data_IF_630106423433
#
_entry.id   IF_630106423433
#
_cell.length_a   1.000
_cell.length_b   1.000
_cell.length_c   1.000
_cell.angle_alpha   90.00
_cell.angle_beta   90.00
_cell.angle_gamma   90.00
#
_symmetry.space_group_name_H-M   'P 1'
#
loop_
_entity.id
_entity.type
_entity.pdbx_description
1 polymer ?
#
# COMPACT_ATOMS: atom_id res chain seq x y z
N UNK A 1 -9.67 -8.46 -8.35
CA UNK A 1 -9.91 -7.13 -8.61
C UNK A 1 -9.26 -5.91 -7.94
N UNK A 2 -8.98 -6.13 -6.51
CA UNK A 2 -8.01 -5.30 -6.09
C UNK A 2 -6.61 -5.32 -6.53
N UNK A 3 -6.29 -6.42 -7.48
CA UNK A 3 -4.92 -6.27 -7.95
C UNK A 3 -4.99 -5.20 -9.16
N UNK A 4 -6.08 -5.11 -9.94
CA UNK A 4 -6.19 -4.44 -11.13
C UNK A 4 -6.02 -2.78 -10.97
N UNK A 5 -7.02 -2.68 -9.83
CA UNK A 5 -6.78 -1.14 -9.45
C UNK A 5 -5.42 -0.91 -8.87
N UNK A 6 -5.16 -1.87 -8.11
CA UNK A 6 -3.37 -1.41 -7.67
C UNK A 6 -2.25 -1.25 -9.35
N UNK A 7 -2.51 -2.50 -10.04
CA UNK A 7 -1.61 -1.88 -11.30
C UNK A 7 -1.85 -0.84 -11.59
N UNK A 8 -3.11 -0.71 -12.12
CA UNK A 8 -3.52 0.65 -12.72
C UNK A 8 -2.71 2.31 -11.60
N UNK A 9 -2.52 1.87 -10.69
CA UNK A 9 -1.66 3.06 -9.72
C UNK A 9 0.11 2.63 -9.67
N UNK A 10 0.23 1.43 -10.54
CA UNK A 10 2.40 1.00 -10.53
C UNK A 10 2.06 0.74 -9.03
N UNK A 11 1.22 0.23 -8.30
CA UNK A 11 1.44 -0.67 -7.07
C UNK A 11 1.31 -2.31 -7.35
N UNK A 12 2.47 -3.34 -6.57
CA UNK A 12 2.46 -4.49 -6.76
C UNK A 12 1.26 -5.35 -5.55
N UNK A 13 0.85 -6.58 -6.41
CA UNK A 13 0.01 -7.17 -4.73
C UNK A 13 -1.32 -6.66 -4.94
N UNK A 14 -1.70 -7.81 -3.79
CA UNK A 14 -3.35 -7.92 -4.05
C UNK A 14 -4.22 -7.40 -3.16
N UNK A 15 -3.53 -6.58 -2.34
CA UNK A 15 -3.92 -6.02 -0.97
C UNK A 15 -4.66 -5.15 -1.54
N UNK A 16 -6.28 -4.41 -1.22
CA UNK A 16 -6.99 -3.44 -1.78
C UNK A 16 -6.33 -2.40 -0.82
N UNK A 17 -6.00 -1.13 -1.72
CA UNK A 17 -5.19 0.24 -1.67
C UNK A 17 -5.80 1.33 -2.39
N UNK A 18 -5.96 2.56 -1.85
CA UNK A 18 -6.14 3.41 -2.69
C UNK A 18 -7.72 3.97 -3.51
N UNK A 19 -7.46 3.78 -4.97
CA UNK A 19 -8.74 3.95 -5.34
C UNK A 19 -9.89 2.64 -5.19
N UNK A 20 -9.23 1.53 -5.37
CA UNK A 20 -9.78 0.00 -4.88
C UNK A 20 -10.73 0.86 -3.23
N UNK A 21 -10.11 1.25 -2.56
CA UNK A 21 -10.69 1.56 -1.21
C UNK A 21 -11.60 2.54 -1.28
N UNK A 22 -11.16 3.70 -1.93
CA UNK A 22 -12.49 4.65 -2.20
C UNK A 22 -13.43 4.52 -3.00
N UNK A 23 -13.26 3.31 -4.33
CA UNK A 23 -14.72 3.24 -4.85
C UNK A 23 -15.69 2.46 -4.16
N UNK A 24 -15.41 0.99 -2.85
CA UNK A 24 -15.77 0.41 -2.17
C UNK A 24 -16.15 0.68 -0.73
N UNK A 25 -15.97 1.59 -0.47
CA UNK A 25 -16.20 2.16 0.79
C UNK A 25 -15.12 1.56 1.97
N UNK A 26 -13.87 0.93 1.47
CA UNK A 26 -13.69 0.72 2.63
C UNK A 26 -12.25 2.03 3.19
N UNK A 27 -12.50 1.22 4.50
CA UNK A 27 -12.03 2.32 5.15
C UNK A 27 -10.17 2.64 5.42
N UNK A 28 -10.12 1.00 4.90
CA UNK A 28 -8.40 1.02 4.83
C UNK A 28 -8.12 0.33 6.35
N UNK A 29 -8.80 0.04 7.58
CA UNK A 29 -7.81 -0.02 8.94
C UNK A 29 -8.05 -1.53 8.95
N UNK A 30 -8.89 -2.66 8.21
CA UNK A 30 -8.89 -3.76 8.32
C UNK A 30 -9.56 -4.37 6.70
N UNK A 31 -9.07 -4.26 6.24
CA UNK A 31 -9.79 -4.90 4.45
C UNK A 31 -10.06 -6.44 4.52
N UNK A 32 -9.30 -7.19 5.76
CA UNK A 32 -10.09 -8.38 6.31
C UNK A 32 -11.28 -8.79 6.21
N UNK A 33 -11.83 -7.89 7.50
CA UNK A 33 -13.17 -7.76 8.03
C UNK A 33 -14.05 -7.29 6.94
N UNK A 34 -13.66 -5.85 6.18
CA UNK A 34 -14.56 -5.59 5.42
C UNK A 34 -14.87 -6.44 3.78
N UNK A 35 -14.10 -7.28 3.48
CA UNK A 35 -14.02 -8.41 2.88
C UNK A 35 -14.82 -9.55 2.82
N UNK A 36 -14.68 -9.74 4.17
CA UNK A 36 -15.40 -10.71 4.89
C UNK A 36 -16.97 -10.40 5.09
N UNK A 37 -17.16 -9.26 5.10
CA UNK A 37 -18.67 -8.57 5.52
C UNK A 37 -19.19 -8.26 3.64
N UNK A 38 -18.56 -8.20 2.99
CA UNK A 38 -18.43 -8.37 1.48
C UNK A 38 -18.94 -9.87 0.86
N UNK A 39 -20.12 -9.57 0.40
CA UNK A 39 -20.70 -11.38 -0.33
C UNK A 39 -20.13 -10.99 -1.48
N UNK A 40 -20.22 -9.93 -2.47
CA UNK A 40 -19.95 -9.43 -3.71
C UNK A 40 -19.67 -8.43 -3.92
N UNK A 41 -18.73 -8.15 -5.07
CA UNK A 41 -18.41 -6.84 -5.59
C UNK A 41 -19.09 -7.06 -7.08
N UNK A 42 -19.79 -6.69 -8.17
CA UNK A 42 -19.84 -6.68 -9.33
C UNK A 42 -19.05 -5.14 -9.64
N UNK A 43 -18.33 -5.01 -10.44
CA UNK A 43 -17.52 -4.19 -11.33
C UNK A 43 -17.99 -3.65 -12.94
N UNK A 44 -19.01 -3.19 -13.86
CA UNK A 44 -19.05 -3.02 -14.80
C UNK A 44 -18.87 -1.16 -14.82
N UNK A 45 -17.77 -1.00 -15.86
CA UNK A 45 -17.52 0.63 -16.04
C UNK A 45 -16.19 0.85 -16.89
N UNK A 46 -16.40 2.15 -17.43
CA UNK A 46 -15.67 2.87 -18.43
C UNK A 46 -15.02 3.77 -17.64
N UNK A 47 -13.34 3.70 -17.62
CA UNK A 47 -12.37 4.03 -17.09
C UNK A 47 -12.18 5.30 -18.47
N UNK A 48 -12.17 6.81 -18.03
CA UNK A 48 -11.34 7.95 -19.38
C UNK A 48 -10.78 8.14 -18.33
N UNK A 49 -9.05 8.40 -18.74
CA UNK A 49 -8.28 8.67 -17.79
C UNK A 49 -8.46 10.43 -18.61
N UNK A 50 -8.14 11.03 -17.61
CA UNK A 50 -7.91 12.42 -18.37
C UNK A 50 -6.33 13.11 -18.24
N UNK A 51 -5.27 12.36 -17.50
CA UNK A 51 -4.13 12.48 -17.25
C UNK A 51 -3.18 11.19 -16.56
N UNK A 52 -2.35 11.20 -16.89
CA UNK A 52 -1.47 10.35 -16.08
C UNK A 52 -0.05 11.34 -15.18
N UNK A 53 -0.69 10.72 -14.27
CA UNK A 53 0.49 10.97 -12.76
C UNK A 53 1.88 10.00 -12.75
N UNK A 54 2.78 10.29 -13.08
CA UNK A 54 3.69 9.33 -12.15
C UNK A 54 4.49 9.68 -11.11
N UNK A 55 4.51 9.00 -9.73
CA UNK A 55 5.06 9.58 -8.51
C UNK A 55 6.63 8.90 -8.90
N UNK A 56 7.76 9.64 -9.10
CA UNK A 56 8.99 8.88 -9.30
C UNK A 56 9.29 8.54 -7.60
N UNK A 57 9.61 6.97 -7.11
CA UNK A 57 9.79 6.35 -6.40
C UNK A 57 11.12 5.73 -6.37
N UNK A 58 11.81 7.19 -5.69
CA UNK A 58 13.31 6.75 -5.15
C UNK A 58 13.38 5.89 -4.08
N UNK A 59 14.22 4.92 -3.90
CA UNK A 59 14.57 4.21 -3.28
C UNK A 59 15.09 5.42 -1.30
N UNK A 60 13.89 4.28 -0.89
CA UNK A 60 13.72 5.59 0.96
C UNK A 60 15.44 5.65 1.05
N UNK A 61 15.97 6.34 1.13
CA UNK A 61 17.29 6.49 2.22
C UNK A 61 16.88 6.98 3.24
N UNK A 62 17.33 5.97 4.75
CA UNK A 62 17.42 6.28 5.68
C UNK A 62 18.56 7.60 6.04
N UNK A 63 17.94 8.41 6.48
CA UNK A 63 18.43 9.78 7.02
C UNK A 63 19.96 9.58 7.87
N UNK A 64 21.17 10.04 7.22
CA UNK A 64 22.42 9.65 8.12
C UNK A 64 22.38 9.33 9.45
N UNK A 65 22.41 10.46 10.38
CA UNK A 65 21.76 10.66 11.70
C UNK A 65 21.71 8.95 12.03
N UNK A 66 20.24 8.33 11.48
CA UNK A 66 19.50 6.87 11.92
C UNK A 66 20.30 5.69 11.75
N UNK A 67 21.00 6.26 10.34
CA UNK A 67 22.19 4.86 9.83
C UNK A 67 23.48 5.00 11.10
N UNK A 68 23.86 6.01 11.68
CA UNK A 68 25.01 6.48 12.59
C UNK A 68 24.51 6.08 14.13
N UNK A 69 23.38 6.36 13.97
CA UNK A 69 22.52 5.80 15.43
C UNK A 69 22.52 4.42 15.80
N UNK A 70 22.29 3.32 14.18
CA UNK A 70 22.28 2.00 14.32
C UNK A 70 23.68 0.80 14.96
N UNK A 71 23.96 0.86 15.91
CA UNK A 71 25.14 -0.28 16.31
C UNK A 71 25.74 -0.99 15.46
N UNK A 72 26.63 -0.86 14.99
CA UNK A 72 27.27 -1.78 13.86
C UNK A 72 27.22 -3.70 14.15
N UNK A 73 27.06 -3.82 15.62
CA UNK A 73 26.72 -4.87 16.75
C UNK A 73 25.53 -5.28 17.07
N UNK A 74 25.01 -5.95 17.44
CA UNK A 74 23.39 -6.09 17.89
C UNK A 74 24.25 -7.30 19.15
N UNK A 75 24.17 -6.53 20.54
CA UNK A 75 24.46 -7.03 21.48
C UNK A 75 23.21 -7.08 22.57
N UNK A 76 22.03 -8.12 22.23
CA UNK A 76 21.12 -8.63 23.18
C UNK A 76 21.13 -8.48 24.70
N UNK A 77 22.37 -9.14 25.08
CA UNK A 77 23.13 -9.13 26.42
C UNK A 77 23.03 -8.28 27.31
N UNK A 78 23.70 -6.55 26.44
CA UNK A 78 24.05 -5.61 27.09
C UNK A 78 23.00 -4.55 27.67
N UNK A 79 21.85 -4.97 27.07
CA UNK A 79 20.60 -4.00 27.71
C UNK A 79 19.73 -4.87 28.61
N UNK A 80 20.62 -5.75 28.94
CA UNK A 80 19.89 -6.63 30.15
C UNK A 80 19.94 -5.86 32.02
#
# INVERSE_FOLDING_TARGET
MSELFNQKSSLPGKIPSGLFNSTFGFNGSSWASEMSETKSLAFNGYFISLFNLHIDRYPLLLADHVRHAVPSTWEPAAFA
#
